data_IF_596299296788
#
_entry.id   IF_596299296788
#
_cell.length_a   1.000
_cell.length_b   1.000
_cell.length_c   1.000
_cell.angle_alpha   90.00
_cell.angle_beta   90.00
_cell.angle_gamma   90.00
#
_symmetry.space_group_name_H-M   'P 1'
#
loop_
_entity.id
_entity.type
_entity.pdbx_description
1 polymer ?
#
# COMPACT_ATOMS: atom_id res chain seq x y z
N UNK A 1 -0.93 -18.37 8.85
CA UNK A 1 0.14 -18.21 8.44
C UNK A 1 0.07 -16.29 8.35
N UNK A 2 1.27 -15.29 8.90
CA UNK A 2 1.27 -14.50 8.83
C UNK A 2 1.04 -13.89 7.54
N UNK A 3 0.12 -13.22 6.81
CA UNK A 3 -0.19 -12.74 5.51
C UNK A 3 1.42 -12.09 5.11
N UNK A 4 1.74 -12.08 3.89
CA UNK A 4 3.20 -11.44 3.43
C UNK A 4 2.72 -9.94 3.46
N UNK A 5 2.13 -9.32 3.22
CA UNK A 5 1.54 -7.99 3.42
C UNK A 5 1.20 -7.45 4.60
N UNK A 6 0.99 -7.98 5.42
CA UNK A 6 0.91 -7.69 7.01
C UNK A 6 2.06 -7.58 7.53
N UNK A 7 3.54 -8.04 7.12
CA UNK A 7 4.71 -8.00 7.57
C UNK A 7 5.54 -6.63 6.68
N UNK A 8 4.95 -6.37 5.55
CA UNK A 8 5.55 -5.22 4.69
C UNK A 8 4.80 -3.98 4.51
N UNK A 9 3.64 -3.79 5.23
CA UNK A 9 2.87 -3.01 5.60
C UNK A 9 2.46 -2.35 7.22
N UNK A 10 2.56 -3.36 7.89
CA UNK A 10 2.13 -3.44 9.08
C UNK A 10 3.21 -2.57 10.22
N UNK A 11 4.32 -2.56 9.35
CA UNK A 11 5.56 -2.26 10.32
C UNK A 11 6.01 -1.07 9.91
N UNK A 12 5.19 -0.30 8.55
CA UNK A 12 5.39 1.10 8.36
C UNK A 12 5.65 1.99 9.12
N UNK A 13 6.95 2.58 9.37
CA UNK A 13 6.99 3.74 9.96
C UNK A 13 6.99 5.14 9.32
N UNK A 14 5.86 5.28 8.60
CA UNK A 14 6.48 6.76 7.83
C UNK A 14 5.92 7.88 8.73
N UNK A 15 6.33 7.96 10.15
CA UNK A 15 6.08 9.39 10.81
C UNK A 15 5.03 9.62 10.86
N UNK A 16 3.98 9.15 10.83
CA UNK A 16 2.49 9.78 10.53
C UNK A 16 2.03 8.63 10.26
N UNK A 17 0.63 8.20 11.82
CA UNK A 17 0.13 7.50 12.16
C UNK A 17 -1.15 7.24 10.81
N UNK A 18 -1.96 8.60 10.56
CA UNK A 18 -2.77 7.87 9.28
C UNK A 18 -1.94 7.55 7.85
N UNK A 19 -1.34 7.77 7.58
CA UNK A 19 0.45 7.05 6.55
C UNK A 19 0.15 5.63 6.82
N UNK A 20 0.64 5.05 8.06
CA UNK A 20 0.47 3.88 8.69
C UNK A 20 -0.77 3.07 8.53
N UNK A 21 -1.70 3.52 8.65
CA UNK A 21 -2.77 3.65 8.54
C UNK A 21 -3.80 2.97 7.02
N UNK A 22 -2.76 3.55 6.42
CA UNK A 22 -3.16 3.73 5.34
C UNK A 22 -2.42 3.20 4.28
N UNK A 23 -1.06 2.69 4.72
CA UNK A 23 -0.47 1.67 4.11
C UNK A 23 -0.86 0.40 4.45
N UNK A 24 -1.45 -0.17 5.55
CA UNK A 24 -1.94 -1.20 5.80
C UNK A 24 -2.88 -1.42 5.10
N UNK A 25 -3.77 -0.57 5.39
CA UNK A 25 -4.92 -0.81 4.04
C UNK A 25 -4.81 -0.96 2.39
N UNK A 26 -3.95 -0.42 2.42
CA UNK A 26 -3.66 -0.26 0.37
C UNK A 26 -3.01 -1.76 0.49
N UNK A 27 -2.16 -2.49 1.36
CA UNK A 27 -1.42 -3.46 1.87
C UNK A 27 -2.95 -4.59 1.59
N UNK A 28 -3.83 -4.78 2.22
CA UNK A 28 -4.33 -5.32 2.50
C UNK A 28 -4.94 -5.98 0.90
N UNK A 29 -5.69 -4.81 0.51
CA UNK A 29 -6.56 -4.86 -0.66
C UNK A 29 -5.87 -5.44 -1.75
N UNK A 30 -4.38 -5.07 -1.87
CA UNK A 30 -2.82 -5.47 -2.75
C UNK A 30 -2.53 -7.45 -2.71
N UNK A 31 -3.23 -7.46 -1.49
CA UNK A 31 -3.43 -9.07 -1.09
C UNK A 31 -4.19 -9.69 -1.68
N UNK A 32 -5.50 -9.19 -1.64
CA UNK A 32 -6.48 -9.11 -1.96
C UNK A 32 -7.00 -9.63 -3.46
N UNK A 33 -6.96 -8.74 -3.98
CA UNK A 33 -6.29 -8.45 -5.62
C UNK A 33 -5.34 -8.66 -6.16
N UNK A 34 -4.46 -9.37 -5.65
CA UNK A 34 -2.65 -10.24 -6.83
C UNK A 34 -3.13 -10.70 -8.21
N UNK A 35 -2.39 -9.68 -8.49
CA UNK A 35 -1.93 -10.20 -10.38
C UNK A 35 -3.84 -9.23 -11.02
N UNK A 36 -4.01 -8.53 -10.54
CA UNK A 36 -5.38 -7.86 -10.34
C UNK A 36 -4.78 -5.82 -11.17
N UNK A 37 -5.77 -5.21 -12.05
CA UNK A 37 -5.14 -4.35 -11.88
C UNK A 37 -5.66 -3.61 -10.67
N UNK A 38 -5.42 -2.33 -10.35
CA UNK A 38 -5.44 -1.26 -9.34
C UNK A 38 -6.52 -0.49 -9.35
N UNK A 39 -7.28 -0.42 -10.37
CA UNK A 39 -8.86 -0.08 -10.75
C UNK A 39 -9.61 -1.36 -10.27
N UNK A 40 -9.11 -2.49 -10.69
CA UNK A 40 -10.40 -3.58 -10.37
C UNK A 40 -10.13 -3.68 -8.52
N UNK A 41 -9.27 -3.45 -7.79
CA UNK A 41 -8.66 -3.63 -6.34
C UNK A 41 -9.34 -2.68 -5.77
N UNK A 42 -9.31 -1.59 -6.86
CA UNK A 42 -9.70 -0.58 -5.25
C UNK A 42 -10.96 0.55 -6.49
N UNK A 43 -12.25 -0.02 -6.01
CA UNK A 43 -13.64 0.49 -6.78
C UNK A 43 -13.62 1.92 -6.26
N UNK A 44 -13.79 2.22 -5.43
CA UNK A 44 -13.84 3.92 -4.86
C UNK A 44 -12.76 4.90 -5.43
N UNK A 45 -12.93 5.81 -6.62
CA UNK A 45 -12.00 7.01 -6.99
C UNK A 45 -11.03 7.63 -6.19
N UNK A 46 -11.93 7.78 -4.23
CA UNK A 46 -10.68 8.13 -3.66
C UNK A 46 -9.67 7.36 -3.32
N UNK A 47 -10.04 5.87 -3.23
CA UNK A 47 -8.82 4.85 -2.94
C UNK A 47 -7.89 4.28 -3.81
N UNK A 48 -8.52 4.70 -4.71
CA UNK A 48 -7.64 4.17 -6.04
C UNK A 48 -6.44 5.62 -6.29
N UNK A 49 -7.26 6.68 -5.99
CA UNK A 49 -6.25 7.96 -6.32
C UNK A 49 -5.07 7.69 -5.30
N UNK A 50 -5.54 7.72 -3.63
CA UNK A 50 -4.36 7.06 -2.59
C UNK A 50 -3.93 6.62 -2.80
N UNK A 51 -4.12 5.14 -3.70
CA UNK A 51 -3.09 3.79 -3.75
C UNK A 51 -1.91 4.77 -4.61
N UNK A 52 -2.49 5.34 -6.08
CA UNK A 52 -1.32 5.66 -6.40
C UNK A 52 -0.42 6.63 -5.81
N UNK A 53 -1.05 8.03 -4.79
CA UNK A 53 -0.02 8.66 -4.06
C UNK A 53 1.07 8.04 -3.70
N UNK A 54 0.12 6.77 -2.33
CA UNK A 54 0.90 5.94 -1.74
C UNK A 54 2.14 5.00 -3.21
N UNK A 55 1.88 4.29 -3.36
CA UNK A 55 2.69 4.04 -4.63
C UNK A 55 3.82 4.40 -5.35
N UNK A 56 3.26 6.06 -5.36
CA UNK A 56 4.42 7.22 -5.88
C UNK A 56 5.09 8.16 -4.78
N UNK A 57 5.78 7.34 -3.78
CA UNK A 57 6.57 7.91 -3.05
C UNK A 57 7.55 7.44 -3.71
N UNK A 58 8.59 8.65 -4.19
CA UNK A 58 10.09 8.63 -4.89
C UNK A 58 10.72 7.58 -4.42
N UNK A 59 10.96 6.85 -5.55
CA UNK A 59 12.60 5.30 -5.73
C UNK A 59 13.67 6.20 -4.39
N UNK A 60 13.52 5.66 -3.61
CA UNK A 60 15.27 5.51 -2.83
C UNK A 60 15.94 4.58 -3.58
N UNK A 61 16.77 5.54 -4.13
CA UNK A 61 17.91 4.92 -4.84
C UNK A 61 18.36 4.21 -3.48
N UNK A 62 18.57 2.89 -3.80
CA UNK A 62 19.19 1.91 -3.44
C UNK A 62 20.60 2.44 -3.06
N UNK A 63 21.61 3.24 -2.93
CA UNK A 63 22.94 2.88 -2.25
C UNK A 63 23.42 1.60 -2.87
N UNK A 64 23.74 1.69 -3.61
CA UNK A 64 25.03 0.07 -3.90
C UNK A 64 26.12 -0.09 -3.16
#
# INVERSE_FOLDING_TARGET
MLEWWTKNFASCELGDERLNNRAFSIGKKLSEGFGKALSEVFKGGNELKRAYEFLGIRKQTLSR
#
